data_IF_365210414167
#
_entry.id   IF_365210414167
#
_cell.length_a   1.000
_cell.length_b   1.000
_cell.length_c   1.000
_cell.angle_alpha   90.00
_cell.angle_beta   90.00
_cell.angle_gamma   90.00
#
_symmetry.space_group_name_H-M   'P 1'
#
loop_
_entity.id
_entity.type
_entity.pdbx_description
1 polymer ?
#
# COMPACT_ATOMS: atom_id res chain seq x y z
N UNK A 1 51.10 -40.93 37.01
CA UNK A 1 50.16 -42.27 37.09
C UNK A 1 48.45 -42.04 37.75
N UNK A 2 47.66 -42.12 37.18
CA UNK A 2 46.16 -42.68 37.93
C UNK A 2 46.19 -42.21 39.47
N UNK A 3 45.60 -41.46 39.75
CA UNK A 3 43.66 -40.76 39.49
C UNK A 3 42.54 -42.33 40.62
N UNK A 4 42.26 -42.28 41.66
CA UNK A 4 40.90 -41.54 41.44
C UNK A 4 40.31 -40.76 43.29
N UNK A 5 39.73 -39.66 43.12
CA UNK A 5 39.07 -39.89 44.55
C UNK A 5 37.77 -39.27 44.11
N UNK A 6 36.49 -40.12 44.30
CA UNK A 6 35.24 -39.92 43.64
C UNK A 6 34.14 -39.27 44.66
N UNK A 7 34.11 -38.43 44.79
CA UNK A 7 33.29 -37.46 45.58
C UNK A 7 31.35 -37.41 44.66
N UNK A 8 30.65 -37.98 45.56
CA UNK A 8 29.21 -38.38 44.91
C UNK A 8 28.50 -37.14 45.26
N UNK A 9 27.80 -36.71 44.00
CA UNK A 9 26.60 -36.13 43.48
C UNK A 9 25.74 -35.21 44.04
N UNK A 10 25.60 -34.23 43.72
CA UNK A 10 23.95 -33.42 42.91
C UNK A 10 24.27 -31.97 42.38
N UNK A 11 24.11 -31.74 41.14
CA UNK A 11 22.67 -32.21 40.66
C UNK A 11 22.58 -30.78 40.15
N UNK A 12 22.09 -30.65 38.50
CA UNK A 12 21.46 -29.45 38.25
C UNK A 12 22.46 -28.74 36.77
N UNK A 13 22.68 -29.79 35.56
CA UNK A 13 23.14 -29.65 34.32
C UNK A 13 22.30 -28.81 33.81
N UNK A 14 22.16 -27.60 34.17
CA UNK A 14 21.49 -26.76 33.08
C UNK A 14 22.22 -26.71 31.76
N UNK A 15 21.43 -27.33 30.94
CA UNK A 15 21.60 -27.34 29.75
C UNK A 15 21.30 -25.65 28.82
N UNK A 16 22.38 -25.12 29.20
CA UNK A 16 22.34 -23.70 27.79
C UNK A 16 22.14 -24.35 26.45
N UNK A 17 20.46 -24.46 26.34
CA UNK A 17 20.24 -24.56 25.34
C UNK A 17 20.75 -23.20 24.41
N UNK A 18 21.24 -23.14 23.35
CA UNK A 18 21.33 -21.98 22.47
C UNK A 18 19.78 -22.77 21.54
N UNK A 19 19.01 -21.37 22.28
CA UNK A 19 17.63 -21.99 21.22
C UNK A 19 17.35 -21.25 20.25
N UNK A 20 17.81 -22.13 18.79
CA UNK A 20 17.42 -20.81 17.54
C UNK A 20 16.63 -19.93 17.83
N UNK A 21 16.39 -19.36 16.84
CA UNK A 21 15.41 -18.51 16.47
C UNK A 21 14.47 -19.03 16.00
N UNK A 22 12.91 -18.38 16.60
CA UNK A 22 11.57 -18.80 16.49
C UNK A 22 10.80 -17.53 15.84
N UNK A 23 10.40 -17.54 14.89
CA UNK A 23 9.40 -16.89 13.93
C UNK A 23 8.47 -15.76 14.66
N UNK A 24 9.34 -14.35 14.64
CA UNK A 24 8.50 -13.35 14.56
C UNK A 24 8.23 -12.54 13.39
N UNK A 25 8.46 -13.72 12.37
CA UNK A 25 8.21 -13.28 10.57
C UNK A 25 6.64 -13.51 10.57
N UNK A 26 5.91 -14.17 11.31
CA UNK A 26 4.61 -15.34 10.70
C UNK A 26 3.14 -14.44 11.29
N UNK A 27 3.33 -13.12 10.58
CA UNK A 27 2.08 -12.38 10.71
C UNK A 27 2.25 -10.96 10.06
N UNK A 28 3.25 -10.73 8.71
CA UNK A 28 2.91 -9.83 7.76
C UNK A 28 1.95 -10.31 6.61
N UNK A 29 0.69 -10.50 6.90
CA UNK A 29 -0.28 -9.94 6.49
C UNK A 29 -0.33 -8.46 6.13
N UNK A 30 -0.21 -8.54 4.88
CA UNK A 30 0.42 -7.19 4.34
C UNK A 30 -0.73 -6.06 4.74
N UNK A 31 -0.26 -5.43 5.79
CA UNK A 31 -0.90 -4.07 6.72
C UNK A 31 -0.50 -2.96 5.18
N UNK A 32 -1.41 -2.95 4.88
CA UNK A 32 -1.72 -1.71 4.22
C UNK A 32 -1.54 -0.43 4.98
N UNK A 33 -1.00 0.26 5.61
CA UNK A 33 -1.15 0.96 6.53
C UNK A 33 -0.44 2.26 6.44
N UNK A 34 -0.80 3.59 6.74
CA UNK A 34 0.35 4.89 6.27
C UNK A 34 -0.18 5.35 7.90
N UNK A 35 1.04 5.55 8.08
CA UNK A 35 1.47 6.29 9.79
C UNK A 35 1.88 7.43 10.29
N UNK A 36 2.55 8.18 9.04
CA UNK A 36 3.35 9.55 8.65
C UNK A 36 2.76 10.02 7.55
N UNK A 37 3.06 11.30 7.38
CA UNK A 37 2.90 12.05 6.45
C UNK A 37 4.02 12.37 5.39
N UNK A 38 5.19 12.15 6.16
CA UNK A 38 6.58 12.53 5.91
C UNK A 38 7.82 11.77 5.66
N UNK A 39 7.67 10.54 6.55
CA UNK A 39 8.62 9.66 6.37
C UNK A 39 8.46 9.03 4.47
N UNK A 40 9.35 7.69 4.45
CA UNK A 40 9.90 7.94 3.11
C UNK A 40 8.01 6.92 2.46
N UNK A 41 7.93 7.31 1.28
CA UNK A 41 7.13 6.65 0.50
C UNK A 41 7.54 5.62 0.35
N UNK A 42 6.73 4.47 0.52
CA UNK A 42 6.62 2.80 -0.26
C UNK A 42 5.80 2.93 -1.75
N UNK A 43 4.86 3.34 -1.18
CA UNK A 43 4.15 3.05 -2.51
C UNK A 43 2.54 4.27 -2.62
N UNK A 44 2.54 4.44 -3.94
CA UNK A 44 1.71 5.18 -3.95
C UNK A 44 0.08 4.90 -5.23
N UNK A 45 -0.83 4.95 -4.74
CA UNK A 45 -1.92 4.65 -5.78
C UNK A 45 -2.48 6.32 -6.58
N UNK A 46 -2.48 6.30 -7.68
CA UNK A 46 -2.39 7.33 -8.50
C UNK A 46 -4.07 7.14 -9.67
N UNK A 47 -4.52 8.57 -10.04
CA UNK A 47 -5.52 8.23 -11.14
C UNK A 47 -4.77 9.29 -12.03
N UNK A 48 -4.90 8.84 -13.58
CA UNK A 48 -4.36 9.59 -14.37
C UNK A 48 -5.99 9.93 -15.04
N UNK A 49 -5.99 11.22 -14.81
CA UNK A 49 -7.11 12.35 -15.73
C UNK A 49 -7.38 11.21 -17.13
N UNK A 50 -8.67 11.26 -17.28
CA UNK A 50 -9.26 10.78 -18.53
C UNK A 50 -10.55 11.46 -19.00
N UNK A 51 -11.22 10.86 -19.76
CA UNK A 51 -12.74 11.44 -20.22
C UNK A 51 -13.48 12.51 -19.51
N UNK A 52 -13.40 12.08 -18.30
CA UNK A 52 -13.72 12.75 -17.18
C UNK A 52 -13.51 14.51 -17.26
N UNK A 53 -12.38 14.15 -17.53
CA UNK A 53 -11.78 16.19 -18.12
C UNK A 53 -12.69 16.36 -19.45
N UNK A 54 -12.98 15.92 -20.06
CA UNK A 54 -13.78 16.43 -21.74
C UNK A 54 -14.97 16.57 -21.14
N UNK A 55 -15.44 16.37 -20.00
CA UNK A 55 -17.07 16.77 -19.49
C UNK A 55 -17.00 18.31 -18.91
N UNK A 56 -15.80 19.03 -18.91
CA UNK A 56 -15.84 20.05 -17.79
C UNK A 56 -16.28 21.15 -19.30
N UNK A 57 -16.59 22.24 -18.50
CA UNK A 57 -17.32 23.06 -19.44
C UNK A 57 -17.04 24.35 -18.21
N UNK A 58 -16.91 25.59 -19.33
CA UNK A 58 -16.94 26.54 -18.35
C UNK A 58 -18.51 26.46 -17.53
N UNK A 59 -19.57 26.59 -17.68
CA UNK A 59 -20.56 26.78 -16.98
C UNK A 59 -20.74 25.78 -15.62
N UNK A 60 -20.19 24.26 -15.75
CA UNK A 60 -19.97 23.50 -14.87
C UNK A 60 -18.50 23.66 -14.18
N UNK A 61 -17.51 23.67 -14.46
CA UNK A 61 -16.54 23.75 -13.76
C UNK A 61 -16.29 24.23 -12.34
N UNK A 62 -17.20 25.50 -12.01
CA UNK A 62 -17.24 25.56 -10.68
C UNK A 62 -18.40 24.77 -9.73
N UNK A 63 -19.05 24.25 -9.86
CA UNK A 63 -19.85 23.38 -9.53
C UNK A 63 -19.03 21.62 -9.22
N UNK A 64 -18.45 22.03 -10.43
CA UNK A 64 -17.67 20.54 -10.11
C UNK A 64 -16.13 20.71 -9.25
N UNK A 65 -15.81 21.84 -8.40
CA UNK A 65 -14.84 22.18 -8.10
C UNK A 65 -13.29 22.62 -8.64
N UNK A 66 -13.67 22.71 -9.87
CA UNK A 66 -12.54 23.08 -10.62
C UNK A 66 -11.81 24.89 -11.01
N UNK A 67 -11.12 25.35 -10.83
CA UNK A 67 -10.58 26.58 -10.95
C UNK A 67 -10.68 26.87 -12.02
N UNK A 68 -10.13 26.16 -13.39
CA UNK A 68 -10.17 25.96 -14.81
C UNK A 68 -10.40 25.06 -15.80
N UNK A 69 -10.67 25.23 -16.72
CA UNK A 69 -10.84 23.80 -17.75
C UNK A 69 -9.55 23.48 -17.98
N UNK A 70 -9.09 22.06 -17.33
CA UNK A 70 -7.99 21.37 -18.04
C UNK A 70 -7.57 21.59 -19.50
N UNK A 71 -6.30 21.98 -20.12
CA UNK A 71 -5.90 21.29 -21.49
C UNK A 71 -5.30 19.83 -20.97
N UNK A 72 -6.20 18.66 -21.78
CA UNK A 72 -5.99 17.12 -20.84
C UNK A 72 -3.90 16.65 -21.50
N UNK A 73 -3.38 17.27 -22.96
CA UNK A 73 -2.52 16.85 -22.77
C UNK A 73 -1.21 17.17 -21.77
N UNK A 74 -1.17 18.55 -21.61
CA UNK A 74 -0.67 19.21 -20.52
C UNK A 74 -0.65 18.50 -19.03
N UNK A 75 -2.07 18.52 -19.06
CA UNK A 75 -2.36 17.52 -17.94
C UNK A 75 -1.48 16.38 -17.52
N UNK A 76 -1.84 15.74 -18.73
CA UNK A 76 -1.14 14.35 -18.56
C UNK A 76 0.09 13.96 -18.87
N UNK A 77 0.70 15.13 -19.39
CA UNK A 77 2.65 15.43 -19.39
C UNK A 77 2.87 15.59 -18.52
N UNK A 78 2.22 16.52 -17.37
CA UNK A 78 2.86 16.66 -15.72
C UNK A 78 2.37 16.10 -14.65
N UNK A 79 1.26 15.12 -15.37
CA UNK A 79 1.13 13.83 -14.31
C UNK A 79 1.86 12.78 -14.23
N UNK A 80 2.22 12.59 -15.90
CA UNK A 80 3.15 11.47 -15.92
C UNK A 80 4.80 11.92 -15.53
N UNK A 81 5.11 13.27 -15.84
CA UNK A 81 6.56 13.52 -15.15
C UNK A 81 6.55 13.27 -13.33
N UNK A 82 5.16 13.75 -13.01
CA UNK A 82 5.29 13.78 -11.47
C UNK A 82 5.70 11.90 -11.15
N UNK A 83 4.81 10.55 -11.78
CA UNK A 83 4.50 9.65 -11.78
C UNK A 83 5.93 9.20 -11.67
N UNK A 84 6.74 9.73 -12.91
CA UNK A 84 8.13 9.26 -12.78
C UNK A 84 9.28 9.85 -11.98
N UNK A 85 9.01 11.24 -11.74
CA UNK A 85 9.76 11.49 -10.40
C UNK A 85 9.86 10.66 -8.88
N UNK A 86 8.40 10.26 -8.84
CA UNK A 86 7.97 9.63 -7.80
C UNK A 86 8.86 7.64 -8.30
N UNK A 87 8.84 7.02 -8.89
CA UNK A 87 9.33 5.97 -10.06
C UNK A 87 10.95 5.81 -9.62
N UNK A 88 11.74 7.08 -9.94
CA UNK A 88 13.02 7.37 -9.87
C UNK A 88 13.59 6.97 -7.84
N UNK A 89 12.74 7.77 -7.38
CA UNK A 89 13.15 7.63 -6.01
C UNK A 89 12.68 6.17 -5.41
N UNK A 90 12.35 5.10 -6.29
CA UNK A 90 11.98 3.57 -6.22
C UNK A 90 10.57 3.51 -5.74
N UNK A 91 10.24 4.35 -5.52
CA UNK A 91 8.62 4.38 -4.99
C UNK A 91 7.38 3.92 -6.30
N UNK A 92 7.26 2.51 -5.42
CA UNK A 92 5.59 2.25 -6.09
C UNK A 92 4.32 2.43 -6.49
N UNK A 93 4.31 3.21 -8.09
CA UNK A 93 3.61 3.74 -8.80
C UNK A 93 2.21 3.06 -8.76
N UNK A 94 1.07 3.32 -9.00
CA UNK A 94 -0.08 1.70 -9.01
C UNK A 94 -0.94 2.60 -9.74
N UNK A 95 -1.57 2.45 -10.75
CA UNK A 95 -2.57 3.14 -11.93
C UNK A 95 -4.35 2.61 -11.97
N UNK A 96 -5.00 2.57 -10.74
CA UNK A 96 -5.68 1.08 -10.66
C UNK A 96 -7.11 1.55 -9.60
N UNK A 97 -7.91 2.69 -9.81
CA UNK A 97 -9.47 2.57 -9.77
C UNK A 97 -9.54 2.16 -10.35
N UNK A 98 -9.57 1.41 -11.61
CA UNK A 98 -10.65 0.19 -12.14
C UNK A 98 -10.28 -1.16 -11.80
N UNK A 99 -8.96 -1.49 -11.18
CA UNK A 99 -8.94 -3.08 -10.73
C UNK A 99 -9.33 -2.71 -9.10
N UNK A 100 -9.43 -1.75 -8.27
CA UNK A 100 -9.94 -1.81 -6.82
C UNK A 100 -11.99 -2.38 -7.20
N UNK A 101 -12.16 -0.81 -8.16
CA UNK A 101 -13.63 -1.61 -8.89
C UNK A 101 -14.07 -2.91 -9.90
N UNK A 102 -13.56 -2.77 -9.95
CA UNK A 102 -13.03 -4.38 -10.53
C UNK A 102 -13.31 -5.38 -10.15
N UNK A 103 -12.43 -5.79 -9.28
CA UNK A 103 -12.43 -6.84 -8.08
C UNK A 103 -13.70 -6.93 -6.69
N UNK A 104 -14.35 -5.34 -6.65
CA UNK A 104 -15.35 -5.08 -6.05
C UNK A 104 -16.21 -5.86 -6.76
N UNK A 105 -16.83 -5.14 -8.04
CA UNK A 105 -17.89 -6.12 -9.38
C UNK A 105 -17.92 -7.36 -9.63
N UNK A 106 -17.03 -7.78 -9.15
CA UNK A 106 -16.75 -9.54 -9.42
C UNK A 106 -17.34 -10.69 -8.16
N UNK A 107 -18.03 -9.48 -6.94
CA UNK A 107 -18.19 -9.78 -5.67
C UNK A 107 -19.96 -9.73 -6.11
N UNK A 108 -20.70 -10.60 -6.58
CA UNK A 108 -22.13 -10.19 -6.82
C UNK A 108 -23.09 -9.19 -5.74
N UNK A 109 -22.89 -9.60 -4.77
CA UNK A 109 -23.38 -9.29 -3.84
C UNK A 109 -23.56 -7.67 -2.98
N UNK A 110 -22.80 -7.04 -4.17
CA UNK A 110 -22.11 -5.44 -3.51
C UNK A 110 -22.80 -4.53 -4.70
N UNK A 111 -23.59 -5.00 -5.73
CA UNK A 111 -23.99 -4.28 -6.54
C UNK A 111 -25.15 -3.64 -6.47
N UNK A 112 -25.79 -4.00 -5.56
CA UNK A 112 -27.16 -3.44 -5.00
C UNK A 112 -26.48 -2.12 -4.09
N UNK A 113 -25.60 -2.24 -3.31
CA UNK A 113 -25.55 -0.62 -2.49
C UNK A 113 -24.43 0.29 -3.21
N UNK A 114 -24.07 0.07 -4.31
CA UNK A 114 -23.28 1.52 -5.14
C UNK A 114 -24.59 2.06 -6.17
N UNK A 115 -25.58 1.17 -6.56
CA UNK A 115 -26.68 1.67 -7.46
C UNK A 115 -27.97 2.60 -6.86
N UNK A 116 -27.69 2.45 -5.51
CA UNK A 116 -29.02 2.66 -4.58
C UNK A 116 -28.45 4.39 -3.93
N UNK A 117 -26.90 4.46 -3.92
CA UNK A 117 -26.12 5.55 -3.50
C UNK A 117 -26.72 6.51 -4.63
N UNK A 118 -27.71 7.06 -4.74
CA UNK A 118 -28.02 8.71 -5.62
C UNK A 118 -26.71 9.39 -4.84
N UNK A 119 -26.15 10.07 -5.72
CA UNK A 119 -25.45 11.07 -5.91
C UNK A 119 -26.45 11.92 -6.31
#
# INVERSE_FOLDING_TARGET
MSQLSTHNINGHNRHHHHRPQAHHYALHKQLIGVYSESDKLDAVLMHRPGREIERLTPENKDILLFDNIPNIDETHQSHDAFADALRKENIQVFYRIFLILRNWFRRSERRASVTSASF
#
